data_IF_648242858841
#
_entry.id   IF_648242858841
#
_cell.length_a   1.000
_cell.length_b   1.000
_cell.length_c   1.000
_cell.angle_alpha   90.00
_cell.angle_beta   90.00
_cell.angle_gamma   90.00
#
_symmetry.space_group_name_H-M   'P 1'
#
loop_
_entity.id
_entity.type
_entity.pdbx_description
1 polymer ?
#
# COMPACT_ATOMS: atom_id res chain seq x y z
N UNK A 1 10.04 -9.41 16.27
CA UNK A 1 11.02 -8.45 15.78
C UNK A 1 9.91 -8.01 14.13
N UNK A 2 8.75 -6.92 13.92
CA UNK A 2 7.98 -6.71 13.28
C UNK A 2 8.92 -6.38 12.29
N UNK A 3 8.60 -7.24 10.67
CA UNK A 3 9.66 -7.08 9.73
C UNK A 3 9.07 -5.86 9.22
N UNK A 4 9.89 -5.02 9.25
CA UNK A 4 10.20 -3.77 8.67
C UNK A 4 9.97 -4.01 7.07
N UNK A 5 8.54 -4.45 6.51
CA UNK A 5 8.03 -4.35 5.25
C UNK A 5 7.80 -3.16 4.26
N UNK A 6 8.49 -2.70 3.65
CA UNK A 6 8.23 -1.30 2.83
C UNK A 6 7.18 -1.86 1.52
N UNK A 7 6.52 -0.84 1.15
CA UNK A 7 5.77 -0.99 -0.10
C UNK A 7 6.39 0.00 -1.39
N UNK A 8 6.69 -1.10 -2.39
CA UNK A 8 7.49 -0.19 -3.46
C UNK A 8 6.90 -0.17 -4.52
N UNK A 9 5.49 -0.20 -4.30
CA UNK A 9 4.47 0.01 -6.11
C UNK A 9 3.08 0.00 -5.83
N UNK A 10 2.48 1.10 -6.33
CA UNK A 10 0.96 1.03 -6.15
C UNK A 10 0.72 0.55 -7.94
N UNK A 11 0.01 -0.44 -8.12
CA UNK A 11 -0.79 -0.41 -9.46
C UNK A 11 -1.67 0.82 -9.81
N UNK A 12 -1.98 0.73 -10.89
CA UNK A 12 -2.55 2.05 -11.29
C UNK A 12 -4.23 1.26 -11.47
N UNK A 13 -4.92 1.43 -10.44
CA UNK A 13 -6.47 1.27 -10.94
C UNK A 13 -7.29 1.79 -12.19
N UNK A 14 -6.87 1.26 -13.52
CA UNK A 14 -7.59 1.36 -14.89
C UNK A 14 -9.40 0.58 -14.50
N UNK A 15 -10.59 1.30 -14.89
CA UNK A 15 -11.60 0.42 -14.22
C UNK A 15 -11.83 -0.53 -15.04
N UNK A 16 -10.96 -1.82 -14.77
CA UNK A 16 -11.22 -2.46 -15.48
C UNK A 16 -11.86 -3.88 -14.39
N UNK A 17 -12.94 -4.33 -14.43
CA UNK A 17 -13.63 -5.10 -13.46
C UNK A 17 -13.45 -4.76 -11.91
N UNK A 18 -14.85 -4.65 -11.28
CA UNK A 18 -14.75 -4.18 -9.52
C UNK A 18 -14.10 -5.38 -8.95
N UNK A 19 -12.90 -4.74 -8.04
CA UNK A 19 -11.95 -4.99 -7.71
C UNK A 19 -11.66 -5.83 -6.33
N UNK A 20 -13.05 -5.90 -5.98
CA UNK A 20 -14.09 -7.05 -5.03
C UNK A 20 -13.23 -6.46 -3.88
N UNK A 21 -13.23 -5.21 -3.39
CA UNK A 21 -12.11 -4.52 -2.26
C UNK A 21 -13.02 -3.92 -1.02
N UNK A 22 -12.76 -4.74 -0.14
CA UNK A 22 -13.58 -4.10 1.11
C UNK A 22 -13.19 -2.71 1.53
N UNK A 23 -14.24 -2.30 1.85
CA UNK A 23 -13.51 -0.44 2.51
C UNK A 23 -12.56 -0.14 2.82
N UNK A 24 -12.04 -1.05 3.81
CA UNK A 24 -10.88 -0.86 4.46
C UNK A 24 -9.33 -1.46 3.65
N UNK A 25 -9.40 -2.35 2.38
CA UNK A 25 -8.67 -2.48 1.66
C UNK A 25 -8.85 -1.47 0.51
N UNK A 26 -9.71 -0.85 0.65
CA UNK A 26 -9.72 0.44 -0.43
C UNK A 26 -9.27 1.86 -0.02
N UNK A 27 -9.02 1.67 1.51
CA UNK A 27 -8.82 3.05 1.91
C UNK A 27 -7.66 3.00 2.41
N UNK A 28 -7.14 1.43 2.84
CA UNK A 28 -5.55 1.41 2.58
C UNK A 28 -4.87 1.50 1.14
N UNK A 29 -5.60 1.06 0.16
CA UNK A 29 -4.93 1.57 -1.32
C UNK A 29 -4.89 2.93 -1.47
N UNK A 30 -5.39 3.74 -1.28
CA UNK A 30 -5.46 5.07 -1.59
C UNK A 30 -4.76 5.54 -0.59
N UNK A 31 -4.40 5.37 1.01
CA UNK A 31 -3.37 5.86 1.73
C UNK A 31 -2.23 5.45 1.16
N UNK A 32 -1.69 4.54 0.84
CA UNK A 32 -0.33 3.57 0.07
C UNK A 32 -0.01 4.87 -0.95
N UNK A 33 -1.39 4.85 -1.91
CA UNK A 33 -0.84 5.66 -3.16
C UNK A 33 -0.66 7.23 -3.05
N UNK A 34 -1.08 7.79 -2.06
CA UNK A 34 -1.02 9.17 -1.79
C UNK A 34 0.00 9.42 -0.89
N UNK A 35 0.47 8.32 -0.19
CA UNK A 35 1.62 8.76 0.70
C UNK A 35 3.35 8.13 -0.36
N UNK A 36 2.88 7.57 -1.01
CA UNK A 36 3.74 7.14 -2.37
C UNK A 36 4.26 8.33 -3.21
N UNK A 37 2.95 9.16 -3.35
CA UNK A 37 3.66 10.63 -3.89
C UNK A 37 4.34 11.06 -3.55
N UNK A 38 5.08 11.48 -2.53
CA UNK A 38 6.23 12.42 -1.88
C UNK A 38 7.29 11.75 -2.18
N UNK A 39 7.31 10.58 -3.02
CA UNK A 39 8.72 9.56 -3.32
C UNK A 39 9.85 9.16 -2.10
N UNK A 40 9.25 9.22 -1.08
CA UNK A 40 9.46 8.56 -0.37
C UNK A 40 9.19 7.08 0.04
N UNK A 41 9.90 6.32 0.42
CA UNK A 41 9.14 5.10 1.07
C UNK A 41 8.35 4.99 2.07
N UNK A 42 7.03 4.60 1.65
CA UNK A 42 5.91 4.13 2.51
C UNK A 42 6.38 2.67 3.48
N UNK A 43 6.31 3.12 4.88
CA UNK A 43 6.19 1.62 5.66
C UNK A 43 5.04 1.40 6.01
N UNK A 44 4.91 0.19 6.56
CA UNK A 44 3.58 -0.34 7.28
C UNK A 44 3.24 0.21 8.77
N UNK A 45 4.02 0.84 9.32
CA UNK A 45 3.87 1.41 10.51
C UNK A 45 3.74 3.16 9.92
N UNK A 46 3.69 3.61 9.27
CA UNK A 46 3.53 5.13 9.13
C UNK A 46 2.02 4.87 8.18
N UNK A 47 1.35 3.60 8.03
CA UNK A 47 0.21 4.05 7.04
C UNK A 47 -0.70 3.35 8.61
N UNK A 48 -0.52 2.52 8.96
CA UNK A 48 -1.00 2.77 10.45
C UNK A 48 -1.39 3.88 11.36
N UNK A 49 -0.42 4.49 11.26
CA UNK A 49 -0.51 5.81 12.33
C UNK A 49 -1.17 6.85 10.92
N UNK A 50 -1.12 7.00 9.90
CA UNK A 50 -1.60 7.77 9.03
C UNK A 50 -3.09 7.27 9.25
N UNK A 51 -3.49 6.32 8.98
CA UNK A 51 -5.05 6.10 8.59
C UNK A 51 -5.73 5.87 10.67
N UNK A 52 -5.21 5.72 11.25
CA UNK A 52 -5.56 5.09 12.90
C UNK A 52 -5.90 3.89 13.01
N UNK A 53 -4.83 2.79 12.47
CA UNK A 53 -5.54 1.82 11.90
C UNK A 53 -4.39 0.84 12.43
N UNK A 54 -5.03 -0.34 13.52
CA UNK A 54 -3.90 -1.22 13.50
C UNK A 54 -3.15 -1.45 12.96
N UNK A 55 -1.38 -2.10 13.39
CA UNK A 55 -0.65 -2.70 12.59
C UNK A 55 -0.82 -3.82 11.62
N UNK A 56 -1.14 -4.84 12.42
CA UNK A 56 -1.75 -6.06 11.90
C UNK A 56 -2.85 -5.97 11.04
N UNK A 57 -3.55 -4.72 10.83
CA UNK A 57 -4.88 -4.78 10.37
C UNK A 57 -4.24 -4.27 8.59
N UNK A 58 -3.17 -3.11 9.30
CA UNK A 58 -2.81 -2.93 7.80
C UNK A 58 -2.07 -3.90 6.98
N UNK A 59 -0.63 -5.04 7.86
CA UNK A 59 -0.36 -5.57 7.83
C UNK A 59 -1.28 -7.21 6.52
N UNK A 60 -2.38 -7.03 6.83
CA UNK A 60 -3.53 -8.19 6.14
C UNK A 60 -4.11 -7.28 5.49
N UNK A 61 -4.71 -6.24 5.21
CA UNK A 61 -4.82 -5.49 4.06
C UNK A 61 -3.86 -5.39 2.93
N UNK A 62 -2.62 -5.18 3.53
CA UNK A 62 -1.22 -5.23 2.46
C UNK A 62 -1.27 -6.67 1.36
N UNK A 63 -1.49 -7.57 2.62
CA UNK A 63 -1.47 -8.82 2.07
C UNK A 63 -2.37 -9.33 1.29
N UNK A 64 -3.54 -9.26 1.49
CA UNK A 64 -4.68 -8.87 0.38
C UNK A 64 -3.88 -8.33 -0.83
N UNK A 65 -3.71 -6.65 -0.89
CA UNK A 65 -3.75 -6.24 -2.16
C UNK A 65 -2.72 -6.67 -2.67
N UNK A 66 -1.71 -7.30 -1.89
CA UNK A 66 -0.46 -8.07 -2.70
C UNK A 66 -0.89 -9.38 -3.79
N UNK A 67 -1.68 -9.71 -3.03
CA UNK A 67 -2.41 -11.61 -3.54
C UNK A 67 -2.97 -10.82 -4.79
N UNK A 68 -3.73 -9.65 -5.24
CA UNK A 68 -4.79 -9.25 -5.94
C UNK A 68 -3.99 -8.26 -7.03
N UNK A 69 -2.22 -8.51 -6.79
CA UNK A 69 -1.63 -7.49 -7.90
C UNK A 69 -1.77 -6.06 -7.77
N UNK A 70 -1.92 -5.56 -6.76
CA UNK A 70 -2.61 -3.95 -6.39
C UNK A 70 -1.31 -3.07 -5.54
N UNK A 71 -0.49 -3.84 -5.00
CA UNK A 71 0.55 -3.49 -4.19
C UNK A 71 1.57 -4.24 -4.45
N UNK A 72 2.96 -4.11 -4.50
CA UNK A 72 3.86 -5.26 -4.15
C UNK A 72 4.71 -4.30 -2.85
N UNK A 73 4.99 -5.58 -1.69
CA UNK A 73 5.93 -5.37 -0.70
C UNK A 73 7.26 -5.38 -1.00
N UNK A 74 8.02 -4.80 -0.66
CA UNK A 74 9.74 -4.67 -0.87
C UNK A 74 10.75 -4.89 0.59
N UNK A 75 11.40 -5.78 0.31
CA UNK A 75 12.37 -6.25 2.15
C UNK A 75 13.39 -4.78 2.08
N UNK A 76 13.59 -4.23 1.16
CA UNK A 76 14.52 -3.25 0.83
C UNK A 76 13.84 -1.72 0.47
N UNK A 77 14.44 -1.22 1.26
CA UNK A 77 13.84 0.39 0.69
C UNK A 77 14.80 0.87 -0.41
N UNK A 78 13.56 0.96 -1.28
CA UNK A 78 13.50 1.77 -2.46
C UNK A 78 12.65 2.91 -2.15
N UNK A 79 13.05 4.45 -2.71
CA UNK A 79 11.73 5.39 -3.58
C UNK A 79 10.81 4.47 -3.85
N UNK A 80 9.52 5.09 -3.10
CA UNK A 80 8.39 5.02 -4.49
C UNK A 80 8.50 5.80 -5.54
N UNK A 81 8.12 4.78 -6.22
CA UNK A 81 8.85 5.56 -7.85
C UNK A 81 7.03 6.26 -8.24
N UNK A 82 7.43 7.73 -8.58
CA UNK A 82 6.42 8.37 -8.63
C UNK A 82 5.52 8.41 -9.96
N UNK A 83 6.10 7.32 -10.70
CA UNK A 83 5.52 6.84 -11.90
C UNK A 83 4.38 6.41 -11.75
N UNK A 84 3.65 6.61 -10.80
CA UNK A 84 2.64 5.40 -10.71
C UNK A 84 0.72 6.50 -10.82
N UNK A 85 1.25 7.70 -11.29
CA UNK A 85 0.12 8.24 -12.10
C UNK A 85 0.31 9.06 -13.46
N UNK A 86 1.34 8.85 -14.15
CA UNK A 86 1.40 9.14 -15.44
C UNK A 86 0.95 7.63 -16.45
#
# INVERSE_FOLDING_TARGET
MISMTMIGKVRRMTARAPLDLTHLQFMTLGMTAWLCRFGEPVTQSELARFGNVHPMQVSHMLKTLETKGLVVRQSTIRTCAPSAWE
#
